data_IF_469440208346
#
_entry.id   IF_469440208346
#
_cell.length_a   1.000
_cell.length_b   1.000
_cell.length_c   1.000
_cell.angle_alpha   90.00
_cell.angle_beta   90.00
_cell.angle_gamma   90.00
#
_symmetry.space_group_name_H-M   'P 1'
#
loop_
_entity.id
_entity.type
_entity.pdbx_description
1 polymer ?
#
# COMPACT_ATOMS: atom_id res chain seq x y z
N UNK A 1 3.63 42.83 14.22
CA UNK A 1 3.62 41.51 12.75
C UNK A 1 4.34 40.37 12.86
N UNK A 2 5.92 40.52 13.04
CA UNK A 2 6.36 39.29 12.87
C UNK A 2 6.00 38.29 14.24
N UNK A 3 6.25 38.80 14.89
CA UNK A 3 6.08 38.12 16.19
C UNK A 3 4.90 37.18 15.90
N UNK A 4 3.83 37.73 15.84
CA UNK A 4 2.66 36.67 15.44
C UNK A 4 2.79 36.26 14.77
N UNK A 5 3.28 36.07 13.50
CA UNK A 5 2.86 35.19 11.99
C UNK A 5 3.79 34.17 12.53
N UNK A 6 5.34 34.57 13.52
CA UNK A 6 5.62 33.12 13.94
C UNK A 6 5.32 32.01 14.82
N UNK A 7 4.01 32.82 15.99
CA UNK A 7 3.27 32.29 16.99
C UNK A 7 2.43 31.51 16.18
N UNK A 8 1.88 31.64 15.52
CA UNK A 8 0.43 31.09 14.15
C UNK A 8 1.40 29.50 13.72
N UNK A 9 2.31 29.77 13.13
CA UNK A 9 3.22 29.39 12.31
C UNK A 9 3.73 27.77 13.64
N UNK A 10 3.96 27.81 14.22
CA UNK A 10 4.50 27.02 15.36
C UNK A 10 3.19 26.25 16.29
N UNK A 11 1.70 27.23 16.32
CA UNK A 11 0.59 26.64 16.44
C UNK A 11 -0.11 25.86 15.49
N UNK A 12 0.31 25.84 14.23
CA UNK A 12 0.13 25.26 12.91
C UNK A 12 1.00 24.15 12.71
N UNK A 13 2.20 24.05 13.20
CA UNK A 13 3.18 22.74 13.31
C UNK A 13 2.63 21.89 14.57
N UNK A 14 1.97 22.57 15.28
CA UNK A 14 2.14 21.54 16.73
C UNK A 14 0.42 20.92 16.15
N UNK A 15 -0.40 21.39 15.72
CA UNK A 15 -1.42 20.74 14.96
C UNK A 15 -1.41 19.86 14.22
N UNK A 16 -0.59 20.01 12.77
CA UNK A 16 -0.03 19.17 11.85
C UNK A 16 0.29 17.96 12.13
N UNK A 17 1.41 17.86 13.67
CA UNK A 17 2.29 17.46 14.23
C UNK A 17 1.41 16.10 14.42
N UNK A 18 0.35 16.82 15.57
CA UNK A 18 -0.45 15.61 16.25
C UNK A 18 -1.58 14.77 15.20
N UNK A 19 -1.62 15.55 14.49
CA UNK A 19 -2.86 14.85 13.51
C UNK A 19 -1.74 13.28 12.59
N UNK A 20 -0.88 13.99 12.19
CA UNK A 20 0.19 12.94 11.61
C UNK A 20 0.67 11.84 12.52
N UNK A 21 0.85 12.48 13.62
CA UNK A 21 0.98 11.04 14.60
C UNK A 21 -0.15 10.18 14.96
N UNK A 22 -1.41 10.87 14.88
CA UNK A 22 -2.80 9.61 15.39
C UNK A 22 -2.34 8.93 13.44
N UNK A 23 -2.50 9.42 12.42
CA UNK A 23 -2.58 9.28 11.56
C UNK A 23 -1.97 7.91 10.96
N UNK A 24 -0.18 8.21 11.74
CA UNK A 24 0.46 7.25 11.98
C UNK A 24 0.36 6.33 13.02
N UNK A 25 -0.23 6.50 14.18
CA UNK A 25 -0.79 5.01 14.78
C UNK A 25 -1.47 4.46 14.39
N UNK A 26 -2.40 4.89 13.56
CA UNK A 26 -4.10 4.60 13.11
C UNK A 26 -3.41 3.52 11.80
N UNK A 27 -2.42 3.46 10.93
CA UNK A 27 -2.08 2.78 9.65
C UNK A 27 -0.98 1.74 10.86
N UNK A 28 -0.37 1.91 11.32
CA UNK A 28 0.65 0.79 11.66
C UNK A 28 -0.19 -0.36 12.46
N UNK A 29 -1.42 0.17 13.28
CA UNK A 29 -1.99 -0.56 13.67
C UNK A 29 -3.35 -0.94 13.19
N UNK A 30 -3.49 -0.42 11.51
CA UNK A 30 -4.31 -0.99 10.37
C UNK A 30 -5.95 -0.83 11.12
N UNK A 31 -6.29 0.15 11.82
CA UNK A 31 -7.25 0.94 12.27
C UNK A 31 -7.89 2.14 11.41
N UNK A 32 -9.32 1.27 11.59
CA UNK A 32 -9.94 2.62 10.49
C UNK A 32 -10.23 4.02 11.01
N UNK A 33 -9.84 4.59 10.39
CA UNK A 33 -9.80 6.61 10.76
C UNK A 33 -11.23 6.91 10.90
N UNK A 34 -12.18 6.32 10.24
CA UNK A 34 -13.61 6.79 10.44
C UNK A 34 -15.04 6.38 11.65
N UNK A 35 -15.92 6.93 12.17
CA UNK A 35 -17.07 6.20 12.42
C UNK A 35 -17.76 6.11 11.90
N UNK A 36 -18.82 5.61 12.09
CA UNK A 36 -20.16 5.74 11.99
C UNK A 36 -20.91 7.09 11.71
N UNK A 37 -20.89 7.86 12.68
CA UNK A 37 -21.30 9.02 13.06
C UNK A 37 -20.03 10.15 13.11
N UNK A 38 -19.93 10.87 12.94
CA UNK A 38 -18.85 11.67 13.23
C UNK A 38 -19.50 13.33 13.86
N UNK A 39 -20.73 13.35 14.00
CA UNK A 39 -21.69 14.42 14.65
C UNK A 39 -20.99 14.97 16.27
N UNK A 40 -21.34 15.83 16.16
CA UNK A 40 -21.27 16.49 17.82
C UNK A 40 -21.75 15.88 19.20
N UNK A 41 -22.69 15.35 19.04
CA UNK A 41 -23.55 14.23 19.72
C UNK A 41 -22.94 12.84 20.06
N UNK A 42 -22.10 12.15 18.76
CA UNK A 42 -22.16 10.60 18.35
C UNK A 42 -21.02 10.09 19.72
N UNK A 43 -21.35 8.98 20.06
CA UNK A 43 -20.46 8.35 21.10
C UNK A 43 -19.18 7.56 20.18
N UNK A 44 -19.94 7.53 18.70
CA UNK A 44 -18.69 6.81 17.61
C UNK A 44 -18.13 7.52 16.36
N UNK A 45 -17.62 9.08 17.44
CA UNK A 45 -16.53 9.78 16.39
C UNK A 45 -15.88 9.24 15.32
N UNK A 46 -15.55 7.77 15.46
CA UNK A 46 -14.01 7.22 14.81
C UNK A 46 -13.01 7.20 15.59
N UNK A 47 -11.85 6.20 14.85
CA UNK A 47 -11.22 6.12 16.07
C UNK A 47 -9.47 7.67 16.06
N UNK A 48 -9.65 8.23 14.70
CA UNK A 48 -9.16 9.26 14.59
C UNK A 48 -9.40 10.69 15.11
N UNK A 49 -10.54 10.72 15.38
CA UNK A 49 -11.27 11.83 16.43
C UNK A 49 -10.98 11.51 17.83
N UNK A 50 -10.92 10.21 18.55
CA UNK A 50 -11.05 9.74 19.89
C UNK A 50 -9.55 9.93 20.12
N UNK A 51 -8.68 9.41 18.96
CA UNK A 51 -7.10 9.30 19.66
C UNK A 51 -6.44 11.04 19.34
N UNK A 52 -7.29 11.75 18.80
CA UNK A 52 -6.73 13.24 18.60
C UNK A 52 -7.24 13.78 19.62
N UNK A 53 -8.26 13.68 20.63
CA UNK A 53 -9.08 13.91 21.52
C UNK A 53 -8.33 13.67 22.84
N UNK A 54 -7.57 12.30 22.73
CA UNK A 54 -7.26 11.85 23.56
C UNK A 54 -5.82 12.21 23.88
N UNK A 55 -4.90 12.84 22.78
CA UNK A 55 -3.49 13.54 22.97
C UNK A 55 -3.96 14.93 23.50
N UNK A 56 -5.29 16.00 22.96
CA UNK A 56 -5.33 17.05 23.80
C UNK A 56 -5.77 16.43 25.11
N UNK A 57 -6.12 15.90 25.78
CA UNK A 57 -6.20 15.76 27.02
C UNK A 57 -4.75 15.35 27.87
N UNK A 58 -4.01 14.79 27.11
CA UNK A 58 -2.60 14.13 27.68
C UNK A 58 -1.79 15.17 27.77
N UNK A 59 -1.96 16.25 26.75
CA UNK A 59 -0.83 17.32 26.30
C UNK A 59 -1.74 18.77 25.89
N UNK A 60 -1.05 19.65 27.22
CA UNK A 60 -1.72 20.86 27.49
C UNK A 60 -1.47 21.75 25.61
N UNK A 61 -0.32 21.70 25.30
CA UNK A 61 0.21 22.24 24.11
C UNK A 61 -0.64 22.08 22.93
N UNK A 62 -1.08 20.69 22.73
CA UNK A 62 -2.07 20.42 21.40
C UNK A 62 -3.48 20.84 22.32
N UNK A 63 -4.13 20.67 23.23
CA UNK A 63 -5.07 21.37 23.75
C UNK A 63 -5.15 22.58 23.31
N UNK A 64 -4.74 23.19 24.06
CA UNK A 64 -4.75 24.71 23.40
C UNK A 64 -4.65 25.22 22.14
N UNK A 65 -3.83 24.83 21.27
CA UNK A 65 -3.77 25.22 19.64
C UNK A 65 -5.66 24.63 19.32
N UNK A 66 -5.54 23.20 19.81
CA UNK A 66 -7.09 22.42 19.29
C UNK A 66 -8.46 23.43 19.83
N UNK A 67 -8.46 23.55 21.09
CA UNK A 67 -9.22 24.88 21.43
C UNK A 67 -9.58 25.86 20.47
N UNK A 68 -8.30 26.90 20.39
CA UNK A 68 -7.79 28.18 19.63
C UNK A 68 -8.46 28.21 18.59
N UNK A 69 -8.65 27.08 17.48
CA UNK A 69 -8.64 27.12 16.30
C UNK A 69 -9.78 27.05 15.87
N UNK A 70 -10.53 27.46 14.46
CA UNK A 70 -11.57 28.22 14.23
C UNK A 70 -11.90 26.75 13.76
N UNK A 71 -13.46 25.92 13.94
CA UNK A 71 -14.00 24.63 13.19
C UNK A 71 -13.85 24.39 11.67
N UNK A 72 -13.20 25.68 10.78
CA UNK A 72 -12.84 25.58 9.40
C UNK A 72 -11.08 25.36 9.33
N UNK A 73 -10.70 25.57 10.31
CA UNK A 73 -9.08 25.27 10.03
C UNK A 73 -8.71 24.24 11.11
N UNK A 74 -9.59 23.15 11.54
CA UNK A 74 -8.48 22.03 12.78
C UNK A 74 -8.20 20.76 11.80
N UNK A 75 -7.81 20.78 10.86
CA UNK A 75 -7.74 20.60 9.79
C UNK A 75 -7.56 18.69 10.34
N UNK A 76 -9.15 18.41 10.58
CA UNK A 76 -9.72 17.15 10.82
C UNK A 76 -10.54 16.10 10.03
N UNK A 77 -10.93 17.12 8.68
CA UNK A 77 -11.70 16.74 7.49
C UNK A 77 -11.26 15.95 6.54
N UNK A 78 -11.91 14.61 6.40
CA UNK A 78 -11.13 13.46 5.91
C UNK A 78 -10.55 13.52 4.50
N UNK A 79 -11.20 14.68 3.59
CA UNK A 79 -10.04 14.79 2.32
C UNK A 79 -8.46 15.47 3.34
N UNK A 80 -8.12 16.24 3.91
CA UNK A 80 -6.58 16.52 4.49
C UNK A 80 -6.32 15.13 5.20
N UNK A 81 -6.88 14.23 6.36
CA UNK A 81 -6.48 13.47 5.98
C UNK A 81 -5.94 12.27 5.30
N UNK A 82 -6.92 11.92 3.89
CA UNK A 82 -6.65 11.20 3.01
C UNK A 82 -5.01 12.19 2.14
N UNK A 83 -4.87 13.51 2.42
CA UNK A 83 -3.73 14.07 1.15
C UNK A 83 -2.45 13.81 2.82
N UNK A 84 -2.98 13.42 3.41
CA UNK A 84 -1.58 13.66 4.58
C UNK A 84 -1.24 12.01 4.72
N UNK A 85 -2.46 11.27 4.26
CA UNK A 85 -1.68 9.69 4.10
C UNK A 85 -1.05 9.77 2.73
N UNK A 86 -1.85 10.49 1.61
CA UNK A 86 -1.12 9.99 0.04
C UNK A 86 0.43 10.81 0.55
N UNK A 87 1.06 11.88 1.13
CA UNK A 87 2.20 12.19 1.32
C UNK A 87 3.26 11.64 2.13
N UNK A 88 2.37 10.55 3.07
CA UNK A 88 3.47 9.33 3.84
C UNK A 88 3.48 8.49 2.90
N UNK A 89 2.80 8.18 1.85
CA UNK A 89 2.81 7.30 1.17
C UNK A 89 3.89 7.53 0.13
N UNK A 90 4.14 8.38 -0.51
CA UNK A 90 5.19 9.40 -1.35
C UNK A 90 6.41 8.99 -0.62
N UNK A 91 6.40 9.98 0.67
CA UNK A 91 7.50 9.68 1.28
C UNK A 91 8.10 8.10 1.29
N UNK A 92 7.30 7.26 2.01
CA UNK A 92 7.43 5.82 2.30
C UNK A 92 8.43 5.27 0.67
N UNK A 93 7.56 5.25 -0.18
CA UNK A 93 7.81 5.27 -1.71
C UNK A 93 9.23 5.41 -1.69
N UNK A 94 9.70 6.97 -1.77
CA UNK A 94 10.76 7.29 -1.90
C UNK A 94 12.19 6.82 -1.28
N UNK A 95 11.63 6.17 -0.03
CA UNK A 95 12.43 5.76 0.85
C UNK A 95 12.42 4.62 0.64
N UNK A 96 11.67 3.82 0.60
CA UNK A 96 12.67 2.40 -0.25
C UNK A 96 13.07 2.50 -1.41
N UNK A 97 12.93 2.78 -2.28
CA UNK A 97 13.35 3.02 -3.97
C UNK A 97 14.51 3.92 -3.57
N UNK A 98 14.88 4.88 -2.55
CA UNK A 98 16.41 5.00 -1.99
C UNK A 98 16.99 4.28 -1.42
N UNK A 99 16.74 3.18 -0.68
CA UNK A 99 17.14 1.95 0.67
C UNK A 99 17.81 1.32 -0.27
N UNK A 100 16.71 0.95 -2.15
CA UNK A 100 17.17 -0.10 -3.24
C UNK A 100 18.71 0.78 -4.42
N UNK A 101 18.92 1.56 -3.77
CA UNK A 101 20.28 2.26 -4.12
C UNK A 101 20.41 1.95 -5.34
N UNK A 102 19.48 1.67 -6.37
CA UNK A 102 19.54 1.48 -7.99
C UNK A 102 20.42 -0.12 -8.06
N UNK A 103 20.19 -1.30 -7.16
CA UNK A 103 20.41 -2.36 -7.54
C UNK A 103 19.70 -3.53 -8.44
N UNK A 104 20.00 -4.22 -8.46
CA UNK A 104 19.31 -5.50 -9.12
C UNK A 104 18.04 -5.90 -7.88
N UNK A 105 16.96 -6.02 -8.95
CA UNK A 105 15.60 -6.41 -7.89
C UNK A 105 15.23 -7.39 -8.83
N UNK A 106 14.01 -7.89 -8.13
CA UNK A 106 13.29 -8.73 -8.23
C UNK A 106 11.69 -8.14 -7.94
N UNK A 107 10.38 -8.39 -8.41
CA UNK A 107 9.20 -8.01 -8.79
C UNK A 107 8.06 -9.53 -7.86
N UNK A 108 7.41 -9.32 -7.09
CA UNK A 108 5.64 -10.45 -6.73
C UNK A 108 4.90 -8.89 -7.42
N UNK A 109 3.81 -10.29 -8.34
CA UNK A 109 2.83 -9.06 -9.02
C UNK A 109 1.40 -10.34 -8.44
N UNK A 110 0.70 -9.47 -7.76
CA UNK A 110 -0.88 -10.26 -7.43
C UNK A 110 -1.83 -9.58 -8.56
N UNK A 111 -2.50 -9.99 -9.20
CA UNK A 111 -3.83 -9.51 -9.70
C UNK A 111 -4.64 -9.62 -8.31
N UNK A 112 -5.60 -9.39 -8.18
CA UNK A 112 -7.06 -9.02 -7.11
C UNK A 112 -8.09 -7.75 -8.01
N UNK A 113 -9.42 -8.50 -7.79
CA UNK A 113 -10.69 -7.68 -7.64
C UNK A 113 -11.41 -7.10 -6.31
N UNK A 114 -11.06 -5.31 -6.49
CA UNK A 114 -11.81 -4.95 -5.50
C UNK A 114 -13.49 -4.96 -5.06
N UNK A 115 -13.80 -4.86 -4.28
CA UNK A 115 -15.72 -4.99 -3.83
C UNK A 115 -16.24 -4.12 -5.08
N UNK A 116 -15.84 -3.13 -5.66
CA UNK A 116 -16.18 -2.46 -6.84
C UNK A 116 -16.27 -3.25 -8.35
N UNK A 117 -15.34 -4.17 -8.55
CA UNK A 117 -15.43 -4.97 -9.61
C UNK A 117 -13.91 -4.02 -10.45
N UNK A 118 -13.51 -3.78 -9.78
CA UNK A 118 -12.35 -3.07 -10.08
C UNK A 118 -10.90 -3.38 -10.08
N UNK A 119 -10.19 -3.98 -11.34
CA UNK A 119 -9.34 -4.58 -11.44
C UNK A 119 -7.99 -3.74 -10.60
N UNK A 120 -7.28 -4.57 -9.49
CA UNK A 120 -6.08 -4.29 -9.17
C UNK A 120 -5.21 -4.79 -8.94
N UNK A 121 -3.91 -4.64 -9.50
CA UNK A 121 -2.35 -5.02 -9.68
C UNK A 121 -1.29 -4.83 -8.27
N UNK A 122 -1.23 -5.53 -7.29
CA UNK A 122 -0.33 -5.09 -6.17
C UNK A 122 1.32 -5.87 -6.66
N UNK A 123 2.15 -4.52 -6.31
CA UNK A 123 3.33 -4.67 -6.43
C UNK A 123 4.36 -5.00 -5.54
N UNK A 124 5.15 -5.88 -5.02
CA UNK A 124 6.08 -6.42 -4.12
C UNK A 124 7.69 -6.12 -4.64
N UNK A 125 8.79 -5.69 -4.02
CA UNK A 125 9.99 -5.16 -4.77
C UNK A 125 10.67 -5.92 -3.36
N UNK A 126 11.47 -7.03 -4.43
CA UNK A 126 12.28 -7.56 -3.24
C UNK A 126 13.77 -7.00 -3.80
N UNK A 127 15.02 -7.07 -2.88
CA UNK A 127 16.10 -6.41 -3.49
C UNK A 127 17.19 -6.36 -2.45
N UNK A 128 17.98 -6.54 -2.26
CA UNK A 128 19.69 -6.68 -1.43
C UNK A 128 20.24 -5.48 -0.29
N UNK A 129 19.73 -5.25 -0.03
CA UNK A 129 20.17 -4.42 1.58
C UNK A 129 21.74 -4.81 1.63
N UNK A 130 22.36 -3.76 0.98
CA UNK A 130 23.98 -3.82 0.57
C UNK A 130 25.00 -3.83 2.17
N UNK A 131 23.99 -2.97 2.63
CA UNK A 131 24.54 -2.81 4.37
C UNK A 131 24.55 -4.10 5.34
N UNK A 132 23.48 -4.80 5.62
CA UNK A 132 23.08 -6.09 6.00
C UNK A 132 23.50 -7.54 5.33
N UNK A 133 23.69 -7.20 3.53
CA UNK A 133 23.50 -8.14 3.00
C UNK A 133 22.04 -9.38 3.11
N UNK A 134 20.92 -8.71 3.28
CA UNK A 134 19.70 -9.45 3.38
C UNK A 134 18.61 -9.30 2.40
N UNK A 135 18.25 -9.80 1.53
CA UNK A 135 17.04 -9.77 0.78
C UNK A 135 15.50 -8.68 1.58
N UNK A 136 15.32 -8.02 1.17
CA UNK A 136 13.89 -7.09 2.24
C UNK A 136 13.36 -7.36 1.14
N UNK A 137 11.58 -7.59 1.15
CA UNK A 137 10.69 -7.36 0.70
C UNK A 137 9.72 -5.76 1.23
N UNK A 138 9.53 -5.43 0.11
CA UNK A 138 8.53 -4.11 0.35
C UNK A 138 7.54 -3.98 -0.20
N UNK A 139 6.52 -3.96 -0.20
CA UNK A 139 5.13 -3.97 -0.68
C UNK A 139 5.07 -2.07 -1.35
N UNK A 140 5.36 -2.03 -2.22
CA UNK A 140 5.37 -0.92 -3.29
C UNK A 140 4.34 -0.13 -3.93
N UNK A 141 3.12 -0.77 -4.58
CA UNK A 141 2.17 0.08 -4.66
C UNK A 141 0.85 -1.02 -4.90
N UNK A 142 -0.21 -0.63 -4.83
CA UNK A 142 -1.48 -0.99 -5.44
C UNK A 142 -1.45 -0.12 -7.05
N UNK A 143 -1.38 -0.81 -8.03
CA UNK A 143 -2.35 -0.07 -9.54
C UNK A 143 -3.34 -0.55 -10.35
N UNK A 144 -4.66 0.50 -10.20
CA UNK A 144 -5.43 0.13 -10.83
C UNK A 144 -4.92 0.01 -12.73
N UNK A 145 -5.48 -1.30 -12.65
CA UNK A 145 -5.69 -1.81 -13.94
C UNK A 145 -7.12 -1.67 -15.42
N UNK A 146 -6.95 -1.31 -16.58
CA UNK A 146 -8.01 -0.98 -17.20
C UNK A 146 -8.82 -2.74 -17.40
N UNK A 147 -7.67 -3.49 -17.82
CA UNK A 147 -8.18 -4.95 -18.11
C UNK A 147 -7.07 -5.72 -17.42
N UNK A 148 -7.70 -7.19 -17.42
CA UNK A 148 -6.46 -7.92 -17.09
C UNK A 148 -5.66 -8.83 -18.66
N UNK A 149 -5.95 -7.94 -19.79
CA UNK A 149 -5.05 -8.46 -21.06
C UNK A 149 -3.73 -8.24 -20.76
N UNK A 150 -2.89 -9.30 -21.21
CA UNK A 150 -1.51 -9.18 -21.00
C UNK A 150 -0.81 -7.91 -21.47
N UNK A 151 -1.05 -7.04 -22.32
CA UNK A 151 -0.46 -6.00 -22.83
C UNK A 151 -0.97 -5.00 -21.53
N UNK A 152 -2.08 -4.98 -20.94
CA UNK A 152 -2.46 -3.81 -20.14
C UNK A 152 -1.55 -4.39 -19.11
N UNK A 153 -1.43 -5.75 -18.85
CA UNK A 153 -0.32 -5.89 -17.29
C UNK A 153 0.56 -5.38 -17.54
N UNK A 154 1.13 -6.04 -18.68
CA UNK A 154 2.90 -5.56 -18.91
C UNK A 154 3.19 -3.97 -19.10
N UNK A 155 2.00 -3.12 -19.69
CA UNK A 155 2.33 -1.47 -19.64
C UNK A 155 2.23 -0.88 -18.12
N UNK A 156 1.32 -1.65 -17.32
CA UNK A 156 1.19 -1.17 -15.84
C UNK A 156 2.56 -1.14 -15.24
N UNK A 157 3.20 -2.32 -15.48
CA UNK A 157 4.26 -3.07 -14.47
C UNK A 157 5.33 -1.64 -15.43
N UNK A 158 5.31 -1.60 -16.79
CA UNK A 158 6.11 -0.40 -17.19
C UNK A 158 6.48 1.01 -16.29
N UNK A 159 4.91 1.37 -16.54
CA UNK A 159 4.25 2.38 -16.14
C UNK A 159 5.05 2.83 -14.73
N UNK A 160 4.67 2.00 -13.52
CA UNK A 160 4.84 2.09 -12.54
C UNK A 160 6.61 1.48 -12.06
N UNK A 161 7.31 0.83 -12.57
CA UNK A 161 8.53 0.92 -12.88
C UNK A 161 9.39 2.64 -13.21
N UNK A 162 9.04 2.79 -14.16
CA UNK A 162 9.20 4.14 -14.88
C UNK A 162 8.96 4.98 -13.57
N UNK A 163 8.12 5.32 -13.37
CA UNK A 163 7.22 6.46 -12.14
C UNK A 163 8.16 6.55 -11.07
N UNK A 164 8.75 5.32 -10.79
CA UNK A 164 9.64 5.07 -9.54
C UNK A 164 11.31 5.11 -10.14
N UNK A 165 11.77 5.65 -11.03
CA UNK A 165 12.52 5.66 -11.57
C UNK A 165 13.36 4.18 -11.41
N UNK A 166 12.78 3.04 -12.24
CA UNK A 166 13.73 1.75 -11.63
C UNK A 166 13.41 1.02 -12.75
N UNK A 167 15.01 0.89 -13.69
CA UNK A 167 15.40 0.48 -15.18
C UNK A 167 14.20 -1.05 -15.30
N UNK A 168 14.02 -1.33 -16.10
CA UNK A 168 13.67 -3.24 -16.69
C UNK A 168 14.93 -3.91 -16.74
N UNK A 169 15.78 -3.32 -16.91
CA UNK A 169 17.21 -4.03 -17.25
C UNK A 169 18.26 -4.43 -15.80
N UNK A 170 17.55 -3.83 -14.82
CA UNK A 170 18.06 -4.46 -13.73
C UNK A 170 16.94 -5.15 -12.96
N UNK A 171 16.10 -6.01 -13.83
CA UNK A 171 14.72 -6.63 -12.95
C UNK A 171 15.91 -8.35 -13.04
N UNK A 172 15.72 -8.56 -12.23
CA UNK A 172 16.56 -10.29 -12.16
C UNK A 172 15.20 -11.56 -11.83
N UNK A 173 14.48 -10.94 -11.53
CA UNK A 173 13.54 -12.04 -10.99
C UNK A 173 12.04 -11.38 -11.15
N UNK A 174 10.71 -12.12 -11.36
CA UNK A 174 9.68 -11.89 -11.62
C UNK A 174 8.71 -12.94 -10.85
N UNK A 175 8.11 -12.38 -9.95
CA UNK A 175 6.95 -14.20 -9.51
C UNK A 175 5.39 -13.47 -9.61
N UNK A 176 4.50 -13.87 -10.25
CA UNK A 176 3.44 -14.49 -10.66
C UNK A 176 2.43 -15.61 -10.20
N UNK A 177 1.18 -15.30 -9.95
CA UNK A 177 0.32 -16.45 -9.75
C UNK A 177 0.24 -17.43 -10.77
N UNK A 178 -0.35 -18.36 -11.15
CA UNK A 178 -0.40 -19.70 -12.22
C UNK A 178 -1.55 -18.91 -12.97
N UNK A 179 -1.66 -17.88 -12.99
CA UNK A 179 -2.92 -17.30 -14.30
C UNK A 179 -2.53 -17.95 -15.91
N UNK A 180 -3.55 -18.07 -16.41
CA UNK A 180 -2.85 -18.19 -17.53
C UNK A 180 -2.15 -17.23 -18.61
N UNK A 181 -2.74 -15.67 -18.42
CA UNK A 181 -2.42 -14.72 -19.22
C UNK A 181 -0.84 -14.35 -18.51
N UNK A 182 -1.08 -14.58 -17.24
CA UNK A 182 0.89 -14.37 -16.50
C UNK A 182 1.77 -15.80 -17.28
N UNK A 183 1.67 -16.40 -17.41
CA UNK A 183 2.65 -18.16 -17.46
C UNK A 183 2.49 -18.42 -18.85
N UNK A 184 1.71 -17.99 -20.00
CA UNK A 184 1.49 -18.43 -20.85
C UNK A 184 2.93 -18.03 -22.01
N UNK A 185 3.35 -19.41 -22.59
CA UNK A 185 4.90 -19.77 -22.70
C UNK A 185 5.05 -19.30 -24.09
N UNK A 186 3.74 -18.59 -25.09
CA UNK A 186 3.86 -18.37 -26.27
C UNK A 186 4.18 -15.83 -26.05
N UNK A 187 2.86 -15.92 -25.60
CA UNK A 187 2.81 -14.65 -25.89
C UNK A 187 2.45 -13.70 -24.14
N UNK A 188 2.31 -14.83 -23.40
CA UNK A 188 2.40 -14.90 -21.61
C UNK A 188 3.13 -13.54 -21.31
N UNK A 189 3.18 -12.62 -20.47
CA UNK A 189 3.38 -11.62 -19.45
C UNK A 189 4.81 -12.23 -19.00
N UNK A 190 5.28 -13.49 -18.53
CA UNK A 190 6.28 -13.57 -18.86
C UNK A 190 7.19 -14.00 -19.33
N UNK A 191 6.81 -14.34 -21.19
CA UNK A 191 7.34 -14.29 -22.10
C UNK A 191 7.59 -13.17 -22.85
N UNK A 192 6.61 -11.69 -22.67
CA UNK A 192 6.98 -10.67 -23.26
C UNK A 192 7.94 -9.94 -22.25
N UNK A 193 8.23 -9.97 -20.80
CA UNK A 193 9.62 -9.24 -20.52
C UNK A 193 10.67 -10.13 -20.32
N UNK A 194 10.68 -11.39 -20.73
CA UNK A 194 11.58 -12.00 -21.02
C UNK A 194 12.12 -12.30 -22.45
N UNK A 195 11.65 -11.26 -23.63
CA UNK A 195 12.00 -11.32 -24.73
C UNK A 195 12.97 -9.91 -24.71
N UNK A 196 12.69 -9.03 -23.82
CA UNK A 196 13.50 -7.28 -23.38
C UNK A 196 14.40 -7.73 -22.38
N UNK A 197 14.49 -8.47 -21.36
CA UNK A 197 15.28 -8.58 -20.37
C UNK A 197 15.34 -10.41 -20.34
N UNK A 198 16.35 -10.97 -20.28
CA UNK A 198 16.56 -12.37 -20.15
C UNK A 198 17.08 -12.82 -19.29
N UNK A 199 17.42 -11.69 -18.31
CA UNK A 199 17.82 -12.17 -16.60
C UNK A 199 16.95 -12.06 -15.94
N UNK A 200 15.43 -11.60 -16.54
CA UNK A 200 14.18 -11.30 -15.55
C UNK A 200 13.21 -12.72 -15.48
N UNK A 201 13.94 -13.75 -14.99
CA UNK A 201 14.02 -15.27 -14.36
C UNK A 201 12.42 -15.14 -14.04
N UNK A 202 11.74 -16.15 -14.13
CA UNK A 202 10.26 -16.28 -13.59
C UNK A 202 10.09 -17.43 -12.63
N UNK A 203 9.51 -16.98 -11.79
CA UNK A 203 9.14 -18.22 -10.44
C UNK A 203 7.73 -17.99 -10.26
N UNK A 204 7.39 -19.02 -10.24
CA UNK A 204 5.54 -19.25 -9.72
C UNK A 204 5.30 -19.23 -8.33
N UNK A 205 4.67 -17.98 -7.62
CA UNK A 205 4.51 -17.78 -6.59
C UNK A 205 3.47 -19.39 -5.53
N UNK A 206 5.08 -19.37 -4.40
CA UNK A 206 4.48 -20.62 -4.02
C UNK A 206 3.55 -20.43 -2.87
N UNK A 207 2.87 -19.52 -2.43
CA UNK A 207 2.14 -19.21 -1.82
C UNK A 207 0.50 -20.02 -2.54
N UNK A 208 0.58 -19.72 -3.90
CA UNK A 208 -0.60 -20.35 -5.25
C UNK A 208 -0.59 -21.17 -5.30
N UNK A 209 1.13 -21.91 -5.27
CA UNK A 209 1.51 -23.52 -5.45
C UNK A 209 0.57 -23.90 -4.50
N UNK A 210 0.88 -23.94 -3.05
CA UNK A 210 0.24 -24.43 -1.69
C UNK A 210 -1.54 -24.19 -1.74
N UNK A 211 -1.69 -23.22 -2.21
CA UNK A 211 -3.25 -23.15 -2.28
C UNK A 211 -3.66 -24.50 -3.35
N UNK A 212 -3.30 -24.50 -4.51
CA UNK A 212 -3.57 -25.66 -5.31
C UNK A 212 -3.49 -26.52 -5.00
N UNK A 213 -2.13 -27.26 -4.25
CA UNK A 213 -2.03 -28.57 -3.75
C UNK A 213 -3.21 -28.95 -2.58
N UNK A 214 -3.57 -27.78 -1.65
CA UNK A 214 -3.92 -28.18 -0.83
C UNK A 214 -5.95 -28.14 -1.27
N UNK A 215 -6.34 -27.37 -2.41
CA UNK A 215 -7.46 -27.61 -2.87
C UNK A 215 -7.50 -28.98 -3.55
N UNK A 216 -6.98 -29.00 -4.67
CA UNK A 216 -6.29 -30.89 -4.98
C UNK A 216 -6.99 -31.64 -3.67
N UNK A 217 -6.18 -31.71 -2.67
CA UNK A 217 -5.77 -32.48 -1.66
C UNK A 217 -7.32 -32.54 -1.18
N UNK A 218 -8.01 -31.59 -0.79
CA UNK A 218 -9.27 -31.42 -0.42
C UNK A 218 -10.65 -31.65 -1.43
N UNK A 219 -10.44 -31.61 -2.42
CA UNK A 219 -11.36 -31.81 -3.85
C UNK A 219 -11.34 -33.70 -3.65
N UNK A 220 -10.36 -34.46 -3.37
CA UNK A 220 -10.10 -35.65 -3.22
C UNK A 220 -10.61 -36.45 -1.61
N UNK A 221 -10.73 -35.59 -1.13
CA UNK A 221 -11.21 -35.89 0.36
C UNK A 221 -12.66 -35.90 0.24
N UNK A 222 -13.57 -37.15 0.45
CA UNK A 222 -14.96 -36.70 0.52
C UNK A 222 -15.87 -35.79 1.39
N UNK A 223 -15.32 -36.27 2.42
CA UNK A 223 -16.13 -35.15 3.37
C UNK A 223 -15.43 -33.77 3.97
N UNK A 224 -14.23 -33.16 3.02
CA UNK A 224 -13.90 -32.05 3.00
C UNK A 224 -14.82 -31.39 1.43
N UNK A 225 -14.75 -32.10 0.38
CA UNK A 225 -15.36 -31.72 -0.42
C UNK A 225 -16.75 -31.25 -0.48
N UNK A 226 -17.99 -32.03 0.24
CA UNK A 226 -19.27 -31.43 0.41
C UNK A 226 -19.18 -30.59 1.54
N UNK A 227 -18.26 -29.99 2.22
CA UNK A 227 -17.66 -29.00 3.12
C UNK A 227 -18.08 -27.65 1.79
N UNK A 228 -17.25 -28.10 1.35
CA UNK A 228 -17.03 -26.64 -0.01
C UNK A 228 -17.78 -26.36 -0.93
N UNK A 229 -18.75 -27.61 -1.01
CA UNK A 229 -19.95 -27.69 -1.79
C UNK A 229 -21.51 -26.92 -1.12
N UNK A 230 -21.31 -26.97 -0.08
CA UNK A 230 -22.77 -26.11 1.16
C UNK A 230 -22.32 -24.60 0.94
N UNK A 231 -21.53 -24.34 1.17
CA UNK A 231 -20.82 -22.28 1.19
C UNK A 231 -20.34 -22.05 -0.14
#
# INVERSE_FOLDING_TARGET
MLKQSNQDKIEYLVQLNAIVDCIRFLLCWRLAFRGHDESQGSSDKGNFLKLLQFLANHKESINEVLQKVSKNCKLTHHEIQKDIVNAITRETSKAIIKDHDNGFFSILVDESCDISVKEQMAFVLYYLEKKKLIIIERFLSIVHVASTTILSLKYAIECLLCERNLSLSKLCGKGYDGASNMQGNINGLKTLILKENKLALYVHCFSYQLRLTLVAVAKNHINIAEFFLCG
#
